data_IF_712672852555
#
_entry.id   IF_712672852555
#
_cell.length_a   1.000
_cell.length_b   1.000
_cell.length_c   1.000
_cell.angle_alpha   90.00
_cell.angle_beta   90.00
_cell.angle_gamma   90.00
#
_symmetry.space_group_name_H-M   'P 1'
#
loop_
_entity.id
_entity.type
_entity.pdbx_description
1 polymer ?
#
# COMPACT_ATOMS: atom_id res chain seq x y z
N UNK A 1 33.62 15.81 0.78
CA UNK A 1 33.21 14.44 0.76
C UNK A 1 32.29 14.64 2.04
N UNK A 2 30.98 14.54 2.15
CA UNK A 2 29.73 14.05 3.23
C UNK A 2 28.70 13.04 2.30
N UNK A 3 28.95 11.65 2.46
CA UNK A 3 27.51 10.67 1.88
C UNK A 3 27.09 9.79 2.79
N UNK A 4 28.06 8.98 3.16
CA UNK A 4 28.29 8.14 4.19
C UNK A 4 27.15 8.19 5.60
N UNK A 5 27.12 9.18 6.27
CA UNK A 5 26.90 9.23 7.51
C UNK A 5 24.93 9.28 7.58
N UNK A 6 24.62 10.52 6.39
CA UNK A 6 22.89 10.55 5.98
C UNK A 6 22.73 9.50 5.42
N UNK A 7 23.35 8.30 5.08
CA UNK A 7 22.59 6.99 4.65
C UNK A 7 22.11 6.14 5.29
N UNK A 8 22.94 6.11 6.30
CA UNK A 8 22.83 5.48 7.66
C UNK A 8 22.11 5.61 8.70
N UNK A 9 21.46 7.10 8.46
CA UNK A 9 20.24 7.40 9.62
C UNK A 9 18.77 7.59 8.70
N UNK A 10 19.06 7.56 8.04
CA UNK A 10 17.54 7.68 6.51
C UNK A 10 16.81 5.66 7.23
N UNK A 11 17.82 4.90 7.04
CA UNK A 11 17.75 3.21 7.32
C UNK A 11 17.08 3.33 8.50
N UNK A 12 17.65 4.27 9.61
CA UNK A 12 17.19 3.37 11.11
C UNK A 12 16.19 4.25 11.35
N UNK A 13 15.73 5.76 10.68
CA UNK A 13 14.27 6.21 10.86
C UNK A 13 13.51 5.00 10.02
N UNK A 14 13.46 4.47 8.85
CA UNK A 14 12.32 3.88 8.16
C UNK A 14 12.26 2.48 8.72
N UNK A 15 13.03 1.60 9.42
CA UNK A 15 13.35 0.77 10.57
C UNK A 15 12.14 1.11 11.65
N UNK A 16 12.31 2.13 12.35
CA UNK A 16 11.87 2.67 13.38
C UNK A 16 9.91 3.08 13.08
N UNK A 17 10.23 3.20 11.93
CA UNK A 17 8.70 3.16 11.67
C UNK A 17 8.02 2.25 10.90
N UNK A 18 8.77 1.48 10.72
CA UNK A 18 8.03 -0.59 10.01
C UNK A 18 7.71 -0.82 11.42
N UNK A 19 8.73 -0.57 12.76
CA UNK A 19 8.92 -1.04 14.42
C UNK A 19 7.55 -0.76 15.06
N UNK A 20 7.05 0.66 14.77
CA UNK A 20 6.43 1.65 15.91
C UNK A 20 4.77 1.12 15.08
N UNK A 21 4.76 0.07 13.89
CA UNK A 21 3.35 0.05 13.67
C UNK A 21 3.03 -1.95 13.45
N UNK A 22 4.21 -2.50 13.94
CA UNK A 22 3.82 -3.65 14.41
C UNK A 22 2.63 -4.06 15.74
N UNK A 23 2.24 -5.14 15.18
CA UNK A 23 0.83 -4.83 16.39
C UNK A 23 -0.46 -4.28 15.91
N UNK A 24 -0.39 -3.46 15.14
CA UNK A 24 -1.13 -2.28 14.54
C UNK A 24 -2.27 -2.59 13.43
N UNK A 25 -3.69 -2.74 13.37
CA UNK A 25 -4.18 -3.06 12.17
C UNK A 25 -3.74 -2.32 10.66
N UNK A 26 -3.43 -2.82 9.90
CA UNK A 26 -3.03 -2.63 8.50
C UNK A 26 -3.55 -1.48 8.01
N UNK A 27 -3.77 -0.31 7.35
CA UNK A 27 -4.35 0.88 7.38
C UNK A 27 -5.77 0.59 5.99
N UNK A 28 -4.54 -0.46 4.88
CA UNK A 28 -5.16 -0.82 3.79
C UNK A 28 -6.19 -1.91 3.58
N UNK A 29 -6.12 -2.91 4.87
CA UNK A 29 -7.21 -4.15 5.18
C UNK A 29 -7.87 -4.38 6.71
N UNK A 30 -7.19 -3.62 7.38
CA UNK A 30 -7.29 -3.95 8.67
C UNK A 30 -6.90 -5.10 9.86
N UNK A 31 -6.03 -5.87 8.89
CA UNK A 31 -5.33 -7.08 9.50
C UNK A 31 -4.35 -6.41 10.41
N UNK A 32 -3.97 -7.50 11.43
CA UNK A 32 -3.25 -6.99 12.31
C UNK A 32 -1.47 -6.84 11.60
N UNK A 33 -0.61 -5.74 11.47
CA UNK A 33 0.78 -6.26 11.06
C UNK A 33 1.81 -6.37 12.16
N UNK A 34 2.95 -7.73 11.42
CA UNK A 34 3.37 -8.72 12.45
C UNK A 34 5.03 -7.75 11.70
N UNK A 35 5.72 -8.58 12.89
CA UNK A 35 7.33 -8.41 12.43
C UNK A 35 7.87 -9.75 11.66
N UNK A 36 7.45 -11.01 11.41
CA UNK A 36 7.21 -12.10 11.55
C UNK A 36 8.41 -11.43 9.32
N UNK A 37 9.50 -12.14 9.13
CA UNK A 37 9.82 -12.02 8.20
C UNK A 37 8.94 -12.94 7.36
N UNK A 38 8.56 -12.76 5.95
CA UNK A 38 7.44 -13.20 4.78
C UNK A 38 6.27 -13.74 5.07
N UNK A 39 6.19 -13.59 6.11
CA UNK A 39 4.48 -13.50 7.44
C UNK A 39 3.28 -12.50 5.83
N UNK A 40 2.05 -12.82 5.36
CA UNK A 40 1.63 -11.92 4.72
C UNK A 40 0.85 -10.90 5.13
N UNK A 41 1.04 -10.77 6.64
CA UNK A 41 0.58 -9.71 8.16
C UNK A 41 1.85 -8.74 7.90
N UNK A 42 3.14 -9.07 7.20
CA UNK A 42 4.45 -8.43 7.70
C UNK A 42 4.33 -7.04 7.38
N UNK A 43 4.75 -5.82 8.73
CA UNK A 43 5.04 -4.68 8.51
C UNK A 43 6.00 -4.42 7.25
N UNK A 44 5.28 -3.31 6.27
CA UNK A 44 6.38 -3.08 4.64
C UNK A 44 5.87 -1.80 4.77
N UNK A 45 7.73 -0.76 4.30
CA UNK A 45 7.50 0.39 3.73
C UNK A 45 6.46 0.35 2.62
N UNK A 46 5.57 1.69 2.26
CA UNK A 46 5.14 1.29 0.61
C UNK A 46 4.91 2.86 0.57
N UNK A 47 5.01 3.59 -0.47
CA UNK A 47 4.71 4.98 -1.18
C UNK A 47 3.06 4.68 -1.50
N UNK A 48 2.69 6.35 -0.41
CA UNK A 48 0.74 6.19 -0.83
C UNK A 48 0.75 6.62 -2.32
N UNK A 49 1.91 7.15 -3.04
CA UNK A 49 1.69 7.18 -4.88
C UNK A 49 3.01 6.74 -5.00
N UNK A 50 3.30 5.71 -5.89
CA UNK A 50 3.60 5.25 -6.55
C UNK A 50 4.96 6.00 -7.35
N UNK A 51 6.27 6.36 -7.51
CA UNK A 51 7.30 6.89 -8.17
C UNK A 51 7.23 6.88 -9.36
N UNK A 52 6.94 6.15 -10.26
CA UNK A 52 6.60 6.49 -11.65
C UNK A 52 5.45 7.04 -11.84
N UNK A 53 4.49 7.29 -11.13
CA UNK A 53 3.05 7.72 -11.08
C UNK A 53 2.85 8.96 -9.65
N UNK A 54 3.75 9.49 -9.89
CA UNK A 54 4.27 10.73 -9.80
C UNK A 54 4.54 11.08 -8.17
N UNK A 55 5.09 10.01 -7.10
CA UNK A 55 4.88 9.90 -6.09
C UNK A 55 6.56 10.30 -5.65
N UNK A 56 6.51 11.12 -4.33
CA UNK A 56 7.99 11.38 -3.97
C UNK A 56 8.89 10.33 -2.72
N UNK A 57 10.09 10.88 -2.53
CA UNK A 57 10.40 9.99 -1.82
C UNK A 57 10.68 10.69 -0.11
N UNK A 58 9.72 11.39 -0.33
CA UNK A 58 9.34 12.09 0.84
C UNK A 58 8.71 11.42 2.10
N UNK A 59 9.18 11.79 3.52
CA UNK A 59 8.02 10.62 4.76
C UNK A 59 6.63 10.58 4.14
N UNK A 60 5.75 11.84 3.87
CA UNK A 60 5.15 11.72 3.59
C UNK A 60 4.10 11.39 2.55
N UNK A 61 4.85 10.83 1.51
CA UNK A 61 4.57 9.62 0.71
C UNK A 61 4.71 8.35 1.29
N UNK A 62 5.03 7.91 2.58
CA UNK A 62 5.57 6.67 2.55
C UNK A 62 4.27 6.42 3.92
N UNK A 63 3.97 5.31 4.33
CA UNK A 63 3.15 4.24 5.22
C UNK A 63 3.52 3.26 5.19
N UNK A 64 3.05 2.80 6.16
CA UNK A 64 3.32 1.26 6.65
C UNK A 64 2.22 -0.03 6.53
N UNK A 65 2.06 -0.38 5.87
CA UNK A 65 1.08 -1.34 5.25
C UNK A 65 1.43 -3.33 5.43
N UNK A 66 0.89 -4.13 5.44
CA UNK A 66 1.31 -5.38 5.38
C UNK A 66 1.75 -6.05 3.91
N UNK A 67 2.65 -6.59 3.88
CA UNK A 67 3.39 -7.29 3.12
C UNK A 67 1.96 -8.08 1.87
N UNK A 68 1.34 -8.75 2.10
CA UNK A 68 -0.06 -8.60 1.48
C UNK A 68 -0.50 -7.74 0.74
N UNK A 69 -1.00 -6.71 1.11
CA UNK A 69 -1.49 -5.46 0.70
C UNK A 69 -0.72 -4.63 -0.41
N UNK A 70 0.86 -4.83 0.03
CA UNK A 70 2.01 -4.28 -0.92
C UNK A 70 1.66 -4.91 -2.17
N UNK A 71 1.68 -6.22 -2.24
CA UNK A 71 1.89 -6.93 -3.06
C UNK A 71 0.93 -6.98 -3.85
N UNK A 72 -0.05 -7.12 -3.59
CA UNK A 72 -1.59 -6.39 -4.25
C UNK A 72 -1.89 -4.93 -4.65
N UNK A 73 -1.06 -3.82 -4.02
CA UNK A 73 -1.22 -2.82 -4.76
C UNK A 73 -0.11 -2.67 -5.89
N UNK A 74 0.76 -3.13 -5.71
CA UNK A 74 2.07 -3.45 -6.76
C UNK A 74 1.43 -4.35 -8.32
N UNK A 75 0.42 -5.68 -7.94
CA UNK A 75 -0.23 -6.19 -8.88
C UNK A 75 -1.50 -4.75 -9.84
N UNK A 76 -1.94 -4.40 -8.82
CA UNK A 76 -2.71 -3.14 -9.84
C UNK A 76 -2.37 -2.25 -10.46
N UNK A 77 -0.67 -1.78 -9.74
CA UNK A 77 0.00 -0.68 -11.01
C UNK A 77 0.44 -1.98 -11.89
N UNK A 78 1.16 -2.87 -11.83
CA UNK A 78 1.37 -3.47 -13.07
C UNK A 78 0.35 -3.62 -14.11
N UNK A 79 -1.10 -3.90 -13.49
CA UNK A 79 -2.14 -4.13 -14.31
C UNK A 79 -2.26 -3.26 -15.64
N UNK A 80 -2.83 -1.84 -14.82
CA UNK A 80 -2.70 -1.10 -15.19
C UNK A 80 -1.35 -0.62 -16.23
N UNK A 81 -0.07 -0.18 -15.68
CA UNK A 81 0.82 -0.10 -16.53
C UNK A 81 1.19 -1.05 -17.68
N UNK A 82 0.91 -2.07 -18.16
CA UNK A 82 0.65 -2.87 -19.11
C UNK A 82 -0.21 -2.85 -20.27
N UNK A 83 -0.99 -2.05 -19.98
CA UNK A 83 -2.20 -1.72 -20.87
C UNK A 83 -1.51 -0.30 -21.31
N UNK A 84 -0.81 0.26 -20.64
CA UNK A 84 -0.62 1.98 -20.59
C UNK A 84 -1.60 3.14 -19.98
N UNK A 85 -2.01 2.80 -19.10
CA UNK A 85 -3.37 2.92 -18.22
C UNK A 85 -2.63 3.17 -16.92
N UNK A 86 -2.92 5.28 -17.06
CA UNK A 86 -2.54 5.69 -15.63
C UNK A 86 -3.68 5.85 -14.69
N UNK A 87 -3.05 4.52 -13.25
CA UNK A 87 -4.11 4.56 -11.84
C UNK A 87 -3.75 5.94 -11.45
N UNK A 88 -5.25 6.80 -11.04
CA UNK A 88 -5.41 7.84 -10.81
C UNK A 88 -4.83 8.18 -9.24
N UNK A 89 -3.87 9.26 -9.07
CA UNK A 89 -3.39 9.98 -7.59
C UNK A 89 -4.09 8.86 -6.23
N UNK A 90 -5.42 9.74 -6.82
CA UNK A 90 -6.81 9.47 -5.88
C UNK A 90 -7.03 7.99 -5.31
N UNK A 91 -7.13 7.25 -6.59
CA UNK A 91 -6.96 5.76 -5.97
C UNK A 91 -5.90 5.43 -5.30
N UNK A 92 -4.69 5.81 -5.15
CA UNK A 92 -3.39 4.94 -4.53
C UNK A 92 -3.24 5.27 -3.12
N UNK A 93 -3.84 6.78 -3.15
CA UNK A 93 -4.06 7.27 -1.85
C UNK A 93 -4.97 6.60 -0.88
N UNK A 94 -6.23 6.76 -1.40
CA UNK A 94 -7.73 6.31 -0.81
C UNK A 94 -7.57 4.73 -0.94
N UNK A 95 -6.77 3.93 -1.35
CA UNK A 95 -6.36 2.39 -1.33
C UNK A 95 -5.83 2.22 -0.22
N UNK A 96 -5.01 3.32 0.65
CA UNK A 96 -4.42 2.69 1.65
C UNK A 96 -5.49 2.91 3.38
N UNK A 97 -6.66 3.45 3.02
CA UNK A 97 -7.61 3.65 4.24
C UNK A 97 -8.89 2.98 3.78
N UNK A 98 -9.11 2.15 5.23
CA UNK A 98 -9.97 1.26 5.14
C UNK A 98 -11.35 1.90 5.26
N UNK A 99 -11.22 2.96 6.14
CA UNK A 99 -12.42 3.96 6.50
C UNK A 99 -13.15 4.67 5.57
N UNK A 100 -12.14 4.59 4.39
CA UNK A 100 -12.82 5.37 3.06
C UNK A 100 -12.63 4.35 1.94
N UNK A 101 -13.14 2.98 2.07
CA UNK A 101 -12.97 1.88 1.15
C UNK A 101 -14.66 2.41 0.14
N UNK A 102 -15.42 2.79 0.67
CA UNK A 102 -16.59 3.28 0.14
C UNK A 102 -16.57 4.55 -1.06
N UNK A 103 -15.70 5.07 -1.03
CA UNK A 103 -15.06 6.14 -1.86
C UNK A 103 -14.52 5.19 -3.03
N UNK A 104 -13.72 4.39 -2.67
CA UNK A 104 -13.22 3.81 -3.69
C UNK A 104 -13.82 2.88 -4.62
N UNK A 105 -15.04 2.13 -3.93
CA UNK A 105 -15.86 1.59 -4.33
C UNK A 105 -16.66 2.38 -5.37
N UNK A 106 -16.94 3.42 -4.97
CA UNK A 106 -17.88 4.54 -5.45
C UNK A 106 -17.62 5.00 -6.85
N UNK A 107 -15.91 5.47 -6.62
CA UNK A 107 -15.02 6.24 -8.19
C UNK A 107 -14.33 5.43 -8.66
N UNK A 108 -13.73 4.67 -7.84
CA UNK A 108 -12.34 3.65 -8.69
C UNK A 108 -12.71 2.29 -8.80
N UNK A 109 -13.72 2.05 -8.41
CA UNK A 109 -14.33 0.34 -8.95
C UNK A 109 -13.61 -0.22 -9.44
N UNK A 110 -13.10 -0.30 -10.69
CA UNK A 110 -12.36 -0.36 -11.93
C UNK A 110 -10.70 -1.29 -11.33
N UNK A 111 -10.16 0.09 -10.57
CA UNK A 111 -8.85 -0.23 -10.16
C UNK A 111 -9.40 -1.59 -9.06
N UNK A 112 -10.04 -1.02 -8.01
CA UNK A 112 -9.87 -1.87 -6.72
C UNK A 112 -10.70 -3.19 -6.96
N UNK A 113 -11.50 -3.67 -8.24
CA UNK A 113 -11.47 -5.20 -8.63
C UNK A 113 -10.41 -6.08 -8.81
N UNK A 114 -9.56 -5.35 -9.09
CA UNK A 114 -8.03 -6.04 -9.29
C UNK A 114 -7.30 -6.22 -8.64
N UNK A 115 -7.37 -4.97 -6.84
CA UNK A 115 -7.25 -5.43 -5.68
C UNK A 115 -7.68 -5.93 -5.19
N UNK A 116 -9.03 -6.51 -5.36
CA UNK A 116 -9.84 -7.65 -4.61
C UNK A 116 -9.49 -8.92 -4.95
N UNK A 117 -9.80 -9.05 -6.55
CA UNK A 117 -9.69 -10.44 -7.13
C UNK A 117 -8.14 -11.06 -6.61
N UNK A 118 -6.90 -9.95 -6.49
CA UNK A 118 -5.44 -10.47 -6.18
C UNK A 118 -5.69 -10.96 -4.89
N UNK A 119 -6.04 -10.12 -3.97
CA UNK A 119 -6.06 -10.51 -2.60
C UNK A 119 -7.06 -11.70 -2.19
N UNK A 120 -8.33 -11.84 -2.75
CA UNK A 120 -9.30 -13.08 -2.27
C UNK A 120 -9.60 -13.92 -2.86
N UNK A 121 -8.89 -14.26 -4.40
CA UNK A 121 -9.02 -15.08 -5.41
C UNK A 121 -9.92 -15.28 -5.73
N UNK A 122 -11.53 -15.04 -5.49
CA UNK A 122 -12.61 -14.98 -6.14
C UNK A 122 -13.45 -13.36 -5.47
N UNK A 123 -14.33 -12.63 -6.46
CA UNK A 123 -15.23 -11.54 -6.45
C UNK A 123 -16.02 -11.86 -5.33
N UNK A 124 -16.23 -11.25 -4.27
CA UNK A 124 -16.95 -11.05 -3.34
C UNK A 124 -18.16 -10.07 -4.08
N UNK A 125 -19.14 -11.02 -3.96
CA UNK A 125 -20.56 -10.17 -4.12
C UNK A 125 -20.80 -9.39 -3.29
N UNK A 126 -20.17 -8.06 -3.34
CA UNK A 126 -20.76 -6.91 -1.98
C UNK A 126 -22.22 -6.36 -1.83
N UNK A 127 -22.86 -7.65 -0.73
CA UNK A 127 -24.29 -7.12 -1.18
C UNK A 127 -24.79 -5.84 -0.29
N UNK A 128 -24.56 -4.85 -0.55
CA UNK A 128 -24.93 -3.63 0.02
C UNK A 128 -26.49 -3.63 0.80
N UNK A 129 -26.47 -3.85 1.96
CA UNK A 129 -27.92 -4.01 2.57
C UNK A 129 -28.14 -2.78 2.85
#
# INVERSE_FOLDING_TARGET
>A
MPRKHKRKSKNNFLRSLIRSRIGFPCPCCGEVMVGEPNHANMATLEHVIPLDHGGTNHPSNLDVICLSCQRVRNSVKIHFDNQGRLVPKEYWQLSLCNSLMYLVEEFYKEYHEIFLQRRYGEVLPIKMN
#
